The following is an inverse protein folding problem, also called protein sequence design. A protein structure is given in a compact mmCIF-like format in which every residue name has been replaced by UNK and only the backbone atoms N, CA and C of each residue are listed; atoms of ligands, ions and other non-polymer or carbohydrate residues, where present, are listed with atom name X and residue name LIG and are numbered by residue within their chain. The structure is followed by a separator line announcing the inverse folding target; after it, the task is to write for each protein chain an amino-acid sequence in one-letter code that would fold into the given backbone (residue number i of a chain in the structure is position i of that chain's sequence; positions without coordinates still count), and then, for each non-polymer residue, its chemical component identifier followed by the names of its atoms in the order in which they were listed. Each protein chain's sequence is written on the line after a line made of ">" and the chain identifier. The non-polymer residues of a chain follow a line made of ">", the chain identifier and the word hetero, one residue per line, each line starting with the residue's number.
data_IF_048647934409
#
_entry.id   IF_048647934409
#
_cell.length_a   1.000
_cell.length_b   1.000
_cell.length_c   1.000
_cell.angle_alpha   90.00
_cell.angle_beta   90.00
_cell.angle_gamma   90.00
#
_symmetry.space_group_name_H-M   'P 1'
#
loop_
_entity.id
_entity.type
_entity.pdbx_description
1 polymer ?
#
# COMPACT_ATOMS: atom_id res chain seq x y z
N UNK A 1 -24.54 -5.88 -10.86
CA UNK A 1 -23.65 -6.58 -11.15
C UNK A 1 -22.62 -6.39 -12.35
N UNK A 2 -21.37 -6.04 -11.27
CA UNK A 2 -20.40 -6.15 -12.51
C UNK A 2 -19.44 -6.90 -12.30
N UNK A 3 -19.66 -7.67 -13.50
CA UNK A 3 -18.30 -8.68 -13.68
C UNK A 3 -17.16 -8.74 -13.61
N UNK A 4 -16.92 -9.56 -12.55
CA UNK A 4 -15.51 -9.51 -12.18
C UNK A 4 -14.23 -9.33 -13.61
N UNK A 5 -13.87 -8.80 -13.94
CA UNK A 5 -12.92 -8.82 -14.97
C UNK A 5 -11.78 -10.02 -14.82
N UNK A 6 -11.76 -10.94 -15.84
CA UNK A 6 -11.35 -12.22 -15.82
C UNK A 6 -9.69 -12.08 -16.15
N UNK A 7 -8.54 -12.59 -16.61
CA UNK A 7 -7.59 -12.50 -17.25
C UNK A 7 -6.74 -11.51 -17.27
N UNK A 8 -5.97 -11.13 -18.50
CA UNK A 8 -5.00 -10.44 -18.35
C UNK A 8 -5.07 -8.99 -18.29
N UNK A 9 -6.24 -8.47 -18.57
CA UNK A 9 -7.20 -6.99 -19.13
C UNK A 9 -7.42 -6.91 -17.04
N UNK A 10 -8.30 -7.88 -16.68
CA UNK A 10 -8.49 -7.68 -15.08
C UNK A 10 -7.13 -8.23 -14.48
N UNK A 11 -6.08 -8.47 -14.20
CA UNK A 11 -5.11 -8.43 -13.84
C UNK A 11 -4.17 -6.87 -13.66
N UNK A 12 -4.64 -6.44 -14.80
CA UNK A 12 -3.87 -5.42 -14.96
C UNK A 12 -4.44 -4.11 -14.61
N UNK A 13 -5.78 -4.03 -14.36
CA UNK A 13 -6.58 -3.40 -13.83
C UNK A 13 -6.49 -3.27 -12.01
N UNK A 14 -6.81 -4.44 -11.80
CA UNK A 14 -6.61 -5.24 -10.11
C UNK A 14 -5.31 -4.25 -9.60
N UNK A 15 -4.22 -3.89 -10.66
CA UNK A 15 -3.15 -3.04 -10.21
C UNK A 15 -2.82 -1.76 -9.77
N UNK A 16 -3.91 -1.02 -11.06
CA UNK A 16 -4.30 0.68 -10.62
C UNK A 16 -5.02 1.00 -9.18
N UNK A 17 -4.89 2.23 -8.86
CA UNK A 17 -4.17 3.10 -9.34
C UNK A 17 -2.86 2.71 -8.78
N UNK A 18 -1.60 3.40 -10.07
CA UNK A 18 -0.22 3.01 -9.74
C UNK A 18 0.39 4.66 -9.42
N UNK A 19 0.89 4.64 -8.39
CA UNK A 19 1.63 6.45 -7.93
C UNK A 19 2.57 5.74 -6.87
N UNK A 20 4.14 6.16 -7.67
CA UNK A 20 5.41 5.47 -6.83
C UNK A 20 4.88 6.65 -5.41
N UNK A 21 5.59 5.83 -4.73
CA UNK A 21 5.72 5.51 -3.32
C UNK A 21 6.79 4.95 -2.59
N UNK A 22 7.62 5.68 -1.95
CA UNK A 22 8.32 4.87 -0.76
C UNK A 22 7.78 3.96 0.08
N UNK A 23 8.13 2.68 -0.96
CA UNK A 23 7.84 1.62 0.41
C UNK A 23 8.84 1.01 1.09
N UNK A 24 8.45 0.68 2.30
CA UNK A 24 9.90 -0.03 2.87
C UNK A 24 9.94 -1.25 2.39
N UNK A 25 11.32 -1.29 1.89
CA UNK A 25 11.76 -2.51 0.89
C UNK A 25 11.95 -3.75 1.90
N UNK A 26 11.60 -4.75 0.80
CA UNK A 26 11.75 -6.53 1.64
C UNK A 26 13.18 -6.65 1.40
N UNK A 27 14.33 -6.06 2.50
CA UNK A 27 15.33 -6.81 2.24
C UNK A 27 15.59 -7.49 2.99
N UNK A 28 16.68 -8.64 2.89
CA UNK A 28 16.75 -9.82 3.68
C UNK A 28 16.23 -9.93 4.81
N UNK A 29 15.86 -11.01 5.55
CA UNK A 29 15.75 -11.14 6.97
C UNK A 29 15.94 -10.62 8.23
N UNK A 30 17.70 -10.88 7.85
CA UNK A 30 18.29 -10.37 9.14
C UNK A 30 18.61 -8.87 9.15
N UNK A 31 18.78 -8.10 7.88
CA UNK A 31 18.98 -6.78 7.58
C UNK A 31 17.99 -5.81 8.15
N UNK A 32 16.30 -6.90 8.39
CA UNK A 32 15.10 -6.48 8.55
C UNK A 32 14.80 -6.30 10.00
N UNK A 33 15.75 -7.69 10.63
CA UNK A 33 15.35 -8.00 12.45
C UNK A 33 16.81 -6.53 12.78
N UNK A 34 17.75 -6.49 12.19
CA UNK A 34 18.52 -5.67 12.85
C UNK A 34 18.31 -4.15 12.71
N UNK A 35 17.58 -3.72 11.61
CA UNK A 35 16.81 -2.44 11.09
C UNK A 35 16.24 -2.08 12.29
N UNK A 36 15.27 -3.05 13.06
CA UNK A 36 14.31 -2.80 14.21
C UNK A 36 15.40 -2.47 15.76
N UNK A 37 16.44 -3.53 15.84
CA UNK A 37 17.32 -2.82 16.69
C UNK A 37 17.97 -1.38 16.71
N UNK A 38 18.54 -1.85 15.51
CA UNK A 38 19.09 -0.29 15.42
C UNK A 38 18.10 0.95 15.43
N UNK A 39 17.02 0.80 14.99
CA UNK A 39 15.28 1.61 15.34
C UNK A 39 15.26 1.92 16.68
N UNK A 40 15.29 0.75 17.33
CA UNK A 40 14.81 0.51 18.75
C UNK A 40 15.63 1.62 19.91
N UNK A 41 17.24 1.06 19.41
CA UNK A 41 18.11 1.59 20.21
C UNK A 41 17.96 3.58 20.05
N UNK A 42 17.92 3.56 18.84
CA UNK A 42 17.70 5.27 18.60
C UNK A 42 16.73 5.90 19.04
N UNK A 43 15.64 5.13 19.11
CA UNK A 43 14.42 5.73 20.07
C UNK A 43 14.70 6.19 21.33
N UNK A 44 15.32 4.82 22.29
CA UNK A 44 15.61 4.89 23.10
C UNK A 44 17.04 5.74 23.43
N UNK A 45 17.36 6.26 23.01
CA UNK A 45 19.06 7.07 22.96
C UNK A 45 18.12 8.75 23.06
N UNK A 46 17.37 8.82 22.04
CA UNK A 46 16.87 9.99 21.88
C UNK A 46 15.27 10.25 22.29
N UNK A 47 15.01 9.39 22.87
CA UNK A 47 13.53 9.82 23.27
C UNK A 47 12.45 9.81 22.50
N UNK A 48 12.65 9.39 21.20
CA UNK A 48 11.52 10.08 19.95
C UNK A 48 10.66 8.88 19.62
N UNK A 49 9.42 9.64 20.21
CA UNK A 49 7.89 8.20 20.11
C UNK A 49 8.13 7.98 18.55
N UNK A 50 8.07 9.18 17.56
CA UNK A 50 8.07 8.94 16.24
C UNK A 50 8.74 7.72 15.59
N UNK A 51 10.31 7.72 15.99
CA UNK A 51 11.18 6.41 15.71
C UNK A 51 11.40 5.11 16.64
N UNK A 52 10.32 5.25 17.70
CA UNK A 52 9.67 4.05 18.56
C UNK A 52 8.46 3.85 17.44
N UNK A 53 7.65 4.48 17.34
CA UNK A 53 6.37 3.52 16.48
C UNK A 53 6.26 2.98 15.42
N UNK A 54 7.95 3.97 14.56
CA UNK A 54 8.24 3.16 13.29
C UNK A 54 8.86 1.87 13.74
N UNK A 55 9.55 1.26 15.12
CA UNK A 55 10.21 -0.18 15.36
C UNK A 55 8.28 -0.84 15.12
N UNK A 56 7.62 -0.32 15.83
CA UNK A 56 6.21 -1.65 16.07
C UNK A 56 5.73 -1.70 14.39
N UNK A 57 5.62 -0.93 13.76
CA UNK A 57 5.05 -0.55 12.43
C UNK A 57 5.70 -1.48 11.39
N UNK A 58 7.48 -1.54 11.61
CA UNK A 58 7.85 -2.86 11.19
C UNK A 58 7.72 -3.62 11.78
N UNK A 59 7.65 -4.00 13.01
CA UNK A 59 7.37 -5.57 13.16
C UNK A 59 6.17 -6.27 12.47
N UNK A 60 4.95 -5.24 12.80
CA UNK A 60 3.69 -5.52 11.92
C UNK A 60 4.02 -5.87 10.95
N UNK A 61 4.35 -4.95 10.09
CA UNK A 61 5.22 -5.24 8.54
C UNK A 61 5.14 -6.75 8.28
N UNK A 62 6.74 -6.63 9.52
CA UNK A 62 7.88 -8.25 8.75
C UNK A 62 6.76 -9.58 9.98
N UNK A 63 5.91 -9.58 10.78
CA UNK A 63 4.78 -10.36 10.83
C UNK A 63 3.83 -10.74 9.42
N UNK A 64 3.45 -9.47 9.10
CA UNK A 64 2.33 -9.39 7.79
C UNK A 64 3.04 -10.42 6.65
N UNK A 65 4.33 -9.97 6.37
CA UNK A 65 5.17 -10.60 5.19
C UNK A 65 5.45 -12.19 5.67
N UNK A 66 5.46 -12.23 6.84
CA UNK A 66 5.81 -13.67 6.93
C UNK A 66 4.97 -14.72 6.80
N UNK A 67 3.31 -14.14 6.68
CA UNK A 67 2.37 -14.63 6.62
C UNK A 67 1.28 -14.87 8.18
N UNK A 68 1.82 -13.95 9.09
CA UNK A 68 1.11 -14.32 10.45
C UNK A 68 0.01 -13.02 10.38
N UNK A 69 -0.87 -12.97 9.91
CA UNK A 69 -1.48 -11.87 9.85
C UNK A 69 -2.25 -11.31 10.94
N UNK A 70 -2.84 -12.67 11.67
CA UNK A 70 -2.96 -12.60 13.31
C UNK A 70 -2.60 -12.08 14.37
N UNK A 71 -1.05 -11.91 14.37
CA UNK A 71 0.31 -11.67 15.01
C UNK A 71 0.38 -9.87 14.71
N UNK A 72 0.76 -9.54 13.37
CA UNK A 72 0.19 -8.64 12.92
C UNK A 72 -0.61 -7.64 13.71
N UNK A 73 -1.86 -7.87 13.87
CA UNK A 73 -2.63 -7.26 13.65
C UNK A 73 -2.86 -7.08 15.72
N UNK A 74 -2.33 -8.56 16.12
CA UNK A 74 -1.93 -8.10 17.75
C UNK A 74 -0.83 -7.26 17.77
N UNK A 75 0.33 -7.14 17.10
CA UNK A 75 1.08 -6.02 17.35
C UNK A 75 0.57 -4.68 17.05
N UNK A 76 -0.50 -4.62 16.22
CA UNK A 76 -1.13 -3.60 16.14
C UNK A 76 -1.93 -3.02 16.83
N UNK A 77 -2.75 -3.48 17.43
CA UNK A 77 -3.25 -3.37 18.61
C UNK A 77 -2.54 -2.75 19.94
N UNK A 78 -1.98 -3.69 20.29
CA UNK A 78 -0.99 -3.07 21.22
C UNK A 78 0.00 -2.04 21.31
N UNK A 79 -0.08 -1.68 20.28
CA UNK A 79 1.01 -0.51 20.04
C UNK A 79 0.03 0.68 19.98
N UNK A 80 -0.70 0.26 19.68
CA UNK A 80 -2.13 1.67 19.59
C UNK A 80 -2.11 1.53 21.72
N UNK A 81 -2.40 0.48 21.92
CA UNK A 81 -3.12 0.12 23.20
C UNK A 81 -2.35 1.13 24.17
N UNK A 82 -1.11 0.80 24.07
CA UNK A 82 0.33 1.84 25.02
C UNK A 82 0.22 3.61 24.81
N UNK A 83 -0.61 3.86 24.26
CA UNK A 83 -1.22 5.47 23.79
C UNK A 83 -2.55 5.65 24.59
N UNK A 84 -3.35 4.75 24.27
CA UNK A 84 -5.38 4.76 24.79
C UNK A 84 -4.70 4.75 26.14
N UNK A 85 -3.82 4.02 27.01
CA UNK A 85 -3.75 4.05 28.16
C UNK A 85 -3.69 5.78 28.87
N UNK A 86 -3.43 6.19 28.07
CA UNK A 86 -2.49 7.85 28.80
C UNK A 86 -3.45 8.58 28.03
N UNK A 87 -4.79 9.07 27.94
CA UNK A 87 -5.41 9.66 27.27
C UNK A 87 -5.80 10.72 28.67
N UNK A 88 -6.25 11.85 27.75
CA UNK A 88 -6.14 12.53 26.83
C UNK A 88 -4.85 13.10 26.14
N UNK A 89 -4.32 12.78 25.06
CA UNK A 89 -3.07 12.93 24.38
C UNK A 89 -3.37 14.07 23.55
N UNK A 90 -1.93 14.87 23.44
CA UNK A 90 -1.62 15.85 22.40
C UNK A 90 -2.12 15.38 21.04
N UNK A 91 -2.29 16.19 20.18
CA UNK A 91 -3.07 15.68 18.75
C UNK A 91 -1.74 15.18 17.99
N UNK A 92 -0.24 15.24 17.92
CA UNK A 92 0.99 14.59 17.66
C UNK A 92 0.66 13.02 18.28
N UNK A 93 0.85 13.07 19.68
CA UNK A 93 0.79 12.01 20.12
C UNK A 93 -0.84 10.91 19.70
N UNK A 94 -1.97 11.80 19.17
CA UNK A 94 -3.18 10.93 18.94
C UNK A 94 -2.69 10.57 16.99
N UNK A 95 -2.28 11.03 16.32
CA UNK A 95 -1.71 10.62 15.29
C UNK A 95 -0.56 9.76 15.24
N UNK A 96 -0.11 9.49 15.82
CA UNK A 96 0.97 8.12 16.02
C UNK A 96 0.12 6.60 16.41
N UNK A 97 -1.22 7.06 17.32
CA UNK A 97 -2.14 5.90 17.25
C UNK A 97 -2.48 5.31 16.70
N UNK A 98 -3.32 6.64 15.51
CA UNK A 98 -3.81 6.09 14.42
C UNK A 98 -2.49 5.36 13.35
N UNK A 99 -1.91 5.51 13.23
CA UNK A 99 -0.82 4.77 12.55
C UNK A 99 -1.00 3.11 12.73
N UNK A 100 -0.53 2.98 13.61
CA UNK A 100 -0.56 1.27 13.67
C UNK A 100 -2.36 0.96 13.56
N UNK A 101 -3.75 2.03 13.92
CA UNK A 101 -4.47 1.45 13.48
C UNK A 101 -5.02 1.26 12.15
N UNK A 102 -4.76 2.37 10.95
CA UNK A 102 -5.08 2.11 10.25
C UNK A 102 -4.17 1.06 9.04
N UNK A 103 -2.98 0.42 9.54
CA UNK A 103 -2.25 -0.57 9.12
C UNK A 103 -3.27 -1.67 9.67
N UNK A 104 -4.37 -2.02 10.18
CA UNK A 104 -5.43 -3.26 10.27
C UNK A 104 -6.20 -2.90 9.08
N UNK A 105 -6.36 -1.57 8.45
CA UNK A 105 -7.31 -1.31 7.09
C UNK A 105 -6.09 -2.09 5.82
N UNK A 106 -4.54 -1.72 6.07
CA UNK A 106 -3.43 -2.17 5.57
C UNK A 106 -3.51 -3.56 5.07
N UNK A 107 -3.80 -3.97 6.30
CA UNK A 107 -3.48 -5.65 6.58
C UNK A 107 -4.83 -6.35 5.47
N UNK A 108 -5.83 -5.85 5.87
CA UNK A 108 -6.81 -6.58 4.86
C UNK A 108 -6.60 -6.13 3.47
N UNK A 109 -6.22 -5.04 3.09
CA UNK A 109 -5.60 -4.41 1.92
C UNK A 109 -4.72 -5.77 1.02
N UNK A 110 -3.85 -6.09 1.72
CA UNK A 110 -2.77 -7.20 1.63
C UNK A 110 -3.61 -8.27 1.30
N UNK A 111 -4.71 -8.95 2.06
CA UNK A 111 -5.70 -10.35 2.05
C UNK A 111 -6.54 -9.79 0.54
N UNK A 112 -6.33 -8.80 -0.15
CA UNK A 112 -7.49 -8.81 -1.14
C UNK A 112 -8.64 -8.27 -0.55
N UNK A 113 -8.69 -8.02 0.68
CA UNK A 113 -10.40 -7.59 1.12
C UNK A 113 -10.40 -6.15 1.38
N UNK A 114 -10.47 -5.74 0.33
CA UNK A 114 -11.07 -4.06 0.22
C UNK A 114 -11.68 -3.78 0.98
N UNK A 115 -13.19 -4.23 1.16
CA UNK A 115 -14.20 -3.92 2.06
C UNK A 115 -14.25 -3.87 3.07
N UNK A 116 -13.77 -4.98 3.91
CA UNK A 116 -13.27 -5.01 5.42
C UNK A 116 -12.23 -3.54 5.57
N UNK A 117 -11.26 -3.33 4.65
CA UNK A 117 -10.43 -2.13 4.69
C UNK A 117 -11.06 -1.20 5.05
N UNK A 118 -11.84 -0.91 4.32
CA UNK A 118 -12.94 0.60 4.03
C UNK A 118 -13.65 0.89 5.78
N UNK A 119 -14.39 -0.50 5.60
CA UNK A 119 -15.08 -0.69 6.71
C UNK A 119 -14.84 0.00 8.35
N UNK A 120 -13.03 -0.37 8.35
CA UNK A 120 -12.27 -0.07 9.63
C UNK A 120 -11.97 1.16 9.30
N UNK A 121 -12.07 1.95 7.96
CA UNK A 121 -11.29 3.04 7.73
C UNK A 121 -12.23 3.89 8.39
N UNK A 122 -13.81 3.87 7.36
CA UNK A 122 -14.29 4.85 7.81
C UNK A 122 -14.99 4.71 9.68
N UNK A 123 -14.99 3.78 10.12
CA UNK A 123 -15.79 3.60 11.72
C UNK A 123 -14.33 4.26 12.28
N UNK A 124 -12.85 4.50 11.86
CA UNK A 124 -11.89 5.18 12.57
C UNK A 124 -12.29 6.61 12.72
N UNK A 125 -12.17 7.29 11.20
CA UNK A 125 -12.88 8.66 10.82
C UNK A 125 -14.23 8.71 11.81
N UNK A 126 -15.20 8.00 11.89
CA UNK A 126 -16.42 8.40 12.47
C UNK A 126 -16.45 8.53 14.06
N UNK A 127 -15.72 7.29 14.78
CA UNK A 127 -15.39 7.78 16.07
C UNK A 127 -14.41 8.67 16.47
N UNK A 128 -13.23 9.17 16.09
CA UNK A 128 -12.79 10.87 15.92
C UNK A 128 -13.94 11.83 15.46
N UNK A 129 -14.85 11.75 14.52
CA UNK A 129 -15.51 13.00 14.87
C UNK A 129 -16.75 13.02 15.50
N UNK A 130 -17.21 11.75 16.11
CA UNK A 130 -18.10 11.90 17.40
C UNK A 130 -17.20 12.24 18.60
N UNK A 131 -16.32 11.60 18.74
CA UNK A 131 -15.63 11.61 20.08
C UNK A 131 -16.26 10.21 21.03
N UNK A 132 -16.59 9.38 19.84
CA UNK A 132 -16.64 7.61 20.73
C UNK A 132 -15.12 6.51 20.63
N UNK A 133 -16.15 5.66 20.90
CA UNK A 133 -15.46 4.39 21.14
C UNK A 133 -15.59 3.45 19.22
N UNK A 134 -14.73 3.04 18.66
CA UNK A 134 -14.36 2.81 17.45
C UNK A 134 -14.95 1.05 17.58
N UNK A 135 -15.75 0.72 16.95
CA UNK A 135 -16.50 -0.92 17.09
C UNK A 135 -16.19 -1.36 15.53
N UNK A 136 -14.76 -1.83 15.53
CA UNK A 136 -14.17 -2.43 14.28
C UNK A 136 -14.79 -3.77 14.11
N UNK A 137 -14.57 -4.09 12.75
CA UNK A 137 -15.30 -5.70 12.20
C UNK A 137 -14.68 -6.48 13.01
N UNK A 138 -15.35 -7.27 13.59
CA UNK A 138 -15.36 -8.81 14.60
C UNK A 138 -15.42 -8.38 15.97
N UNK A 139 -16.37 -7.19 16.06
CA UNK A 139 -16.83 -6.55 17.46
C UNK A 139 -15.44 -6.13 18.86
N UNK A 140 -14.40 -5.91 17.93
CA UNK A 140 -13.32 -5.20 18.43
C UNK A 140 -13.60 -3.64 18.78
N UNK A 141 -14.00 -3.33 20.08
CA UNK A 141 -14.05 -1.72 20.24
C UNK A 141 -12.46 -1.71 20.89
N UNK A 142 -12.44 -0.26 20.67
CA UNK A 142 -11.06 0.50 19.89
C UNK A 142 -11.49 1.73 21.15
N UNK A 143 -11.04 2.29 22.71
CA UNK A 143 -11.31 3.34 22.91
C UNK A 143 -10.91 5.03 23.07
N UNK A 144 -11.55 5.27 21.68
CA UNK A 144 -11.22 6.34 21.31
C UNK A 144 -11.79 7.55 21.91
N UNK A 145 -12.98 7.38 22.55
CA UNK A 145 -13.96 8.39 23.36
C UNK A 145 -12.80 8.87 23.80
N UNK A 146 -12.46 10.76 23.96
CA UNK A 146 -12.26 11.42 24.68
C UNK A 146 -10.24 11.35 24.72
N UNK A 147 -10.37 11.03 23.14
CA UNK A 147 -8.79 10.83 22.94
C UNK A 147 -7.93 12.24 22.91
N UNK A 148 -8.64 13.18 22.23
CA UNK A 148 -7.39 14.72 22.56
C UNK A 148 -8.34 15.30 23.88
N UNK A 149 -7.86 16.16 24.46
CA UNK A 149 -7.98 17.01 25.13
C UNK A 149 -9.03 18.27 24.57
N UNK A 150 -9.18 18.64 23.59
CA UNK A 150 -10.12 19.57 22.84
C UNK A 150 -10.64 19.12 21.83
N UNK A 151 -11.54 19.66 21.61
CA UNK A 151 -12.21 19.86 20.21
C UNK A 151 -11.36 20.04 18.97
N UNK A 152 -10.49 21.26 18.99
CA UNK A 152 -9.33 21.71 18.15
C UNK A 152 -8.54 20.77 17.42
N UNK A 153 -7.97 19.83 18.63
CA UNK A 153 -6.88 18.98 18.18
C UNK A 153 -7.92 17.89 17.68
N UNK A 154 -8.69 17.66 18.24
CA UNK A 154 -10.08 16.69 17.21
C UNK A 154 -10.01 17.03 15.77
N UNK A 155 -10.28 17.85 15.70
CA UNK A 155 -10.93 18.18 14.40
C UNK A 155 -9.64 18.36 13.71
N UNK A 156 -8.47 18.76 13.66
CA UNK A 156 -6.82 18.84 13.20
C UNK A 156 -6.53 16.90 12.96
N UNK A 157 -7.17 16.52 13.64
CA UNK A 157 -7.17 14.91 13.88
C UNK A 157 -7.91 14.06 12.58
N UNK A 158 -9.22 14.77 13.14
CA UNK A 158 -10.03 14.31 11.41
C UNK A 158 -9.75 14.56 10.47
N UNK A 159 -9.32 16.05 10.11
CA UNK A 159 -8.87 16.17 8.79
C UNK A 159 -7.97 15.50 8.30
N UNK A 160 -6.82 15.29 9.22
CA UNK A 160 -5.68 14.52 8.72
C UNK A 160 -6.38 13.12 8.29
N UNK A 161 -6.82 12.02 9.05
CA UNK A 161 -7.73 10.95 8.74
C UNK A 161 -8.29 10.97 7.96
N UNK A 162 -8.93 12.03 7.46
CA UNK A 162 -9.84 12.17 6.66
C UNK A 162 -9.25 11.93 4.68
N UNK A 163 -8.06 12.70 5.00
CA UNK A 163 -7.39 12.58 3.87
C UNK A 163 -6.61 11.00 3.27
N UNK A 164 -5.89 10.33 4.30
CA UNK A 164 -6.05 8.71 4.40
C UNK A 164 -7.20 8.01 4.05
N UNK A 165 -8.44 8.50 4.54
CA UNK A 165 -9.36 7.57 4.43
C UNK A 165 -9.94 7.42 2.93
N UNK A 166 -9.72 9.06 2.60
CA UNK A 166 -10.00 8.94 0.89
C UNK A 166 -9.34 8.79 0.11
N UNK A 167 -7.78 8.69 0.34
CA UNK A 167 -7.10 7.76 -0.55
C UNK A 167 -6.86 6.24 -0.40
N UNK A 168 -7.04 6.05 0.57
CA UNK A 168 -6.63 4.51 1.24
C UNK A 168 -8.13 3.61 0.71
N UNK A 169 -9.77 4.29 1.16
CA UNK A 169 -10.67 4.06 0.75
C UNK A 169 -11.17 3.74 -0.66
N UNK A 170 -9.97 4.64 -1.66
CA UNK A 170 -10.74 4.76 -2.73
C UNK A 170 -10.16 3.58 -3.37
N UNK A 171 -8.71 3.15 -2.72
CA UNK A 171 -7.89 1.93 -3.66
C UNK A 171 -8.46 0.76 -2.98
N UNK A 172 -9.16 0.64 -2.01
CA UNK A 172 -9.77 -0.72 -0.98
C UNK A 172 -11.01 -1.05 -1.88
N UNK A 173 -11.66 0.06 -2.28
CA UNK A 173 -13.37 0.11 -3.71
C UNK A 173 -12.76 -0.14 -5.19
N UNK A 174 -11.50 0.12 -5.33
CA UNK A 174 -10.88 -0.10 -6.80
C UNK A 174 -10.42 -1.71 -6.81
N UNK A 175 -9.60 -2.18 -5.22
CA UNK A 175 -9.33 -3.13 -5.34
C UNK A 175 -10.75 -4.44 -5.54
N UNK A 176 -11.40 -4.61 -4.86
CA UNK A 176 -13.21 -4.70 -4.74
C UNK A 176 -13.55 -4.91 -6.27
N UNK A 177 -12.94 -4.28 -7.19
CA UNK A 177 -13.87 -3.76 -8.55
C UNK A 177 -14.70 -3.27 -8.73
N UNK A 178 -14.45 -2.04 -7.16
CA UNK A 178 -15.81 -1.27 -7.38
C UNK A 178 -15.53 0.25 -7.43
N UNK A 179 -14.85 0.41 -8.80
CA UNK A 179 -14.53 1.57 -9.27
C UNK A 179 -15.11 2.60 -9.69
N UNK A 180 -16.67 2.84 -10.04
CA UNK A 180 -17.40 4.16 -9.94
C UNK A 180 -17.67 4.76 -8.21
N UNK A 181 -17.44 3.33 -7.53
CA UNK A 181 -17.97 4.29 -6.36
C UNK A 181 -16.61 4.80 -5.70
N UNK A 182 -14.88 4.14 -6.25
CA UNK A 182 -14.18 4.26 -5.69
C UNK A 182 -13.95 5.98 -6.38
N UNK A 183 -14.35 5.92 -7.61
CA UNK A 183 -14.16 7.38 -7.95
C UNK A 183 -15.52 8.73 -7.69
N UNK A 184 -16.15 8.07 -7.10
CA UNK A 184 -17.26 8.67 -6.24
C UNK A 184 -16.80 9.20 -4.92
N UNK A 185 -15.64 7.88 -3.99
CA UNK A 185 -15.11 8.60 -3.39
C UNK A 185 -14.77 9.73 -3.12
N UNK A 186 -13.32 9.55 -3.97
CA UNK A 186 -12.32 11.02 -4.46
C UNK A 186 -12.73 11.79 -4.98
N UNK A 187 -14.03 11.90 -4.76
CA UNK A 187 -14.64 13.42 -4.94
C UNK A 187 -14.71 14.25 -3.74
N UNK A 188 -14.97 13.51 -2.96
CA UNK A 188 -14.28 14.00 -1.21
C UNK A 188 -13.12 14.71 -1.16
N UNK A 189 -12.18 14.46 -1.50
CA UNK A 189 -10.82 14.76 -1.85
C UNK A 189 -10.73 16.53 -2.21
N UNK A 190 -10.07 17.20 -1.09
CA UNK A 190 -10.02 18.69 -1.23
C UNK A 190 -8.66 19.07 -2.71
N UNK A 191 -7.64 17.80 -2.24
CA UNK A 191 -6.94 17.73 -2.95
C UNK A 191 -7.30 17.31 -4.64
N UNK A 192 -7.22 18.00 -5.33
CA UNK A 192 -7.86 18.19 -7.07
C UNK A 192 -6.35 18.25 -8.23
N UNK A 193 -5.30 17.44 -7.87
CA UNK A 193 -4.41 17.84 -8.60
C UNK A 193 -5.06 17.05 -10.20
N UNK A 194 -4.58 17.57 -11.09
CA UNK A 194 -4.67 17.39 -12.72
C UNK A 194 -3.93 16.25 -13.20
N UNK A 195 -2.71 15.75 -12.53
CA UNK A 195 -1.97 14.80 -12.70
C UNK A 195 -2.28 13.75 -13.12
N UNK A 196 -1.89 12.77 -13.03
CA UNK A 196 -1.97 11.30 -13.64
C UNK A 196 -1.79 10.50 -12.27
N UNK A 197 -2.27 11.22 -11.25
CA UNK A 197 -2.35 10.24 -9.84
C UNK A 197 -3.48 9.74 -9.56
N UNK A 198 -3.93 8.95 -8.49
CA UNK A 198 -4.77 8.37 -8.35
C UNK A 198 -6.31 8.80 -8.83
N UNK A 199 -6.57 9.53 -8.35
CA UNK A 199 -8.16 10.51 -8.58
C UNK A 199 -7.89 10.42 -10.31
N UNK A 200 -7.24 10.45 -10.92
CA UNK A 200 -7.71 10.57 -12.37
C UNK A 200 -7.45 8.96 -13.05
N UNK A 201 -6.12 8.27 -12.92
CA UNK A 201 -6.39 7.17 -12.79
C UNK A 201 -8.21 6.17 -12.98
N UNK A 202 -8.30 6.92 -11.32
CA UNK A 202 -9.74 5.62 -11.02
C UNK A 202 -10.65 6.39 -11.85
N UNK A 203 -10.69 7.63 -12.84
CA UNK A 203 -11.78 8.27 -13.29
C UNK A 203 -11.84 7.57 -14.63
N UNK A 204 -10.46 7.48 -15.21
CA UNK A 204 -10.89 6.68 -16.60
C UNK A 204 -10.94 5.36 -15.96
N UNK A 205 -10.52 4.51 -15.57
CA UNK A 205 -11.33 2.91 -15.40
C UNK A 205 -12.14 3.17 -14.86
N UNK A 206 -13.28 3.65 -14.24
CA UNK A 206 -14.98 3.89 -13.80
C UNK A 206 -15.10 4.30 -15.34
N UNK A 207 -14.97 5.25 -15.52
CA UNK A 207 -15.76 5.50 -16.93
C UNK A 207 -15.60 4.27 -18.06
N UNK A 208 -14.70 3.95 -18.38
CA UNK A 208 -14.16 2.93 -19.34
C UNK A 208 -15.21 1.56 -19.15
N UNK A 209 -15.06 1.47 -17.53
CA UNK A 209 -16.08 0.43 -17.57
C UNK A 209 -17.58 0.81 -17.77
N UNK A 210 -18.07 1.40 -17.50
CA UNK A 210 -19.35 2.13 -17.59
C UNK A 210 -19.58 2.45 -19.45
N UNK A 211 -18.68 1.87 -19.75
CA UNK A 211 -18.85 1.88 -21.34
C UNK A 211 -18.56 3.31 -21.95
N UNK A 212 -18.01 4.07 -21.65
CA UNK A 212 -17.54 5.53 -22.10
C UNK A 212 -16.02 5.31 -22.56
N UNK A 213 -15.89 4.61 -22.99
CA UNK A 213 -14.05 4.41 -23.31
C UNK A 213 -13.49 5.42 -24.16
N UNK A 214 -14.25 6.01 -25.01
CA UNK A 214 -13.55 7.20 -26.10
C UNK A 214 -13.65 8.31 -24.69
N UNK A 215 -14.39 8.53 -24.18
CA UNK A 215 -14.26 9.85 -23.13
C UNK A 215 -13.18 9.27 -21.85
N UNK A 216 -12.96 8.34 -21.64
CA UNK A 216 -11.92 7.70 -20.77
C UNK A 216 -10.52 7.91 -21.44
N UNK A 217 -10.48 7.38 -22.85
CA UNK A 217 -9.51 7.21 -23.72
C UNK A 217 -8.77 8.97 -23.70
N UNK A 218 -9.71 9.88 -24.23
CA UNK A 218 -9.60 11.33 -23.84
C UNK A 218 -8.90 11.63 -22.57
N UNK A 219 -10.12 11.35 -21.45
CA UNK A 219 -9.54 11.91 -19.98
C UNK A 219 -7.68 11.54 -19.83
N UNK A 220 -7.46 9.81 -20.21
CA UNK A 220 -6.07 9.61 -20.18
C UNK A 220 -5.25 10.55 -20.86
N UNK A 221 -5.58 10.88 -22.02
CA UNK A 221 -4.08 11.36 -23.05
C UNK A 221 -4.48 12.69 -22.48
N UNK A 222 -5.36 13.25 -22.49
CA UNK A 222 -5.38 15.12 -21.78
C UNK A 222 -4.86 15.49 -21.02
N UNK A 223 -4.82 14.27 -19.87
CA UNK A 223 -4.37 14.50 -18.51
C UNK A 223 -2.31 14.98 -18.84
N UNK A 224 -2.49 16.17 -18.10
CA UNK A 224 -0.81 16.30 -17.95
C UNK A 224 -0.17 15.40 -17.31
N UNK A 225 1.08 15.37 -17.97
CA UNK A 225 2.02 14.02 -17.95
C UNK A 225 3.07 14.61 -17.88
N UNK A 226 4.36 14.46 -16.65
CA UNK A 226 5.49 14.92 -16.49
C UNK A 226 6.32 14.67 -16.19
N UNK A 227 6.18 12.95 -15.84
CA UNK A 227 6.75 12.39 -15.60
C UNK A 227 7.22 11.28 -16.83
N UNK A 228 8.06 10.51 -16.71
CA UNK A 228 8.17 8.97 -18.16
C UNK A 228 7.24 8.47 -17.39
N UNK A 229 7.13 7.97 -16.33
CA UNK A 229 5.97 6.98 -15.53
C UNK A 229 4.65 7.46 -15.59
N UNK A 230 4.14 8.68 -15.54
CA UNK A 230 3.06 8.93 -16.17
C UNK A 230 2.27 8.77 -17.69
N UNK A 231 3.48 9.55 -18.57
CA UNK A 231 3.24 9.11 -19.84
C UNK A 231 3.15 7.39 -19.97
N UNK A 232 3.72 6.56 -19.44
CA UNK A 232 3.43 4.80 -19.27
C UNK A 232 2.49 4.42 -18.61
N UNK A 233 1.89 5.31 -17.81
CA UNK A 233 0.56 4.69 -17.48
C UNK A 233 -0.37 5.10 -18.09
N UNK A 234 -0.66 6.70 -18.88
CA UNK A 234 -1.63 7.27 -19.65
C UNK A 234 -1.72 6.35 -21.04
N UNK A 235 -0.31 5.33 -21.27
CA UNK A 235 -0.44 5.12 -22.59
C UNK A 235 -1.17 3.47 -22.03
N UNK A 236 -1.14 2.89 -20.97
CA UNK A 236 -1.56 1.90 -20.53
C UNK A 236 -2.89 2.09 -20.16
N UNK A 237 -3.30 2.86 -19.89
CA UNK A 237 -5.30 3.51 -19.93
C UNK A 237 -5.93 3.20 -20.93
N UNK A 238 -4.78 3.93 -22.17
CA UNK A 238 -5.47 3.58 -22.96
C UNK A 238 -5.66 2.74 -23.93
N UNK A 239 -4.99 1.95 -23.77
CA UNK A 239 -5.18 0.30 -24.49
C UNK A 239 -5.97 -0.14 -23.44
N UNK A 240 -6.33 0.07 -22.25
CA UNK A 240 -7.19 -1.12 -21.35
C UNK A 240 -8.63 -0.54 -21.86
N UNK A 241 -8.19 0.68 -22.16
CA UNK A 241 -9.87 1.26 -22.52
C UNK A 241 -10.14 1.07 -24.16
N UNK A 242 -9.45 0.77 -24.98
CA UNK A 242 -9.57 0.34 -26.17
C UNK A 242 -9.93 -1.30 -26.23
N UNK A 243 -9.41 -2.16 -25.32
CA UNK A 243 -10.09 -3.37 -24.89
C UNK A 243 -11.16 -3.34 -24.53
N UNK A 244 -11.50 -2.45 -23.83
CA UNK A 244 -12.58 -2.68 -23.01
C UNK A 244 -13.79 -2.42 -24.11
N UNK A 245 -13.48 -1.63 -25.13
CA UNK A 245 -14.34 -1.25 -26.42
C UNK A 245 -14.09 -2.79 -26.84
N UNK A 246 -13.67 -3.71 -26.76
CA UNK A 246 -13.77 -4.73 -27.81
C UNK A 246 -12.70 -4.43 -29.40
N UNK A 247 -12.02 -3.56 -29.14
CA UNK A 247 -11.62 -3.06 -30.76
C UNK A 247 -9.85 -3.81 -30.17
N UNK A 248 -8.93 -3.72 -31.36
CA UNK A 248 -7.78 -4.13 -31.31
C UNK A 248 -6.94 -3.23 -31.00
N UNK A 249 -6.29 -3.38 -29.60
CA UNK A 249 -5.08 -2.02 -29.24
C UNK A 249 -3.80 -2.97 -30.01
N UNK A 250 -3.14 -2.83 -30.63
CA UNK A 250 -1.80 -3.39 -31.28
C UNK A 250 -1.19 -2.19 -31.36
N UNK A 251 -1.68 -1.19 -31.53
CA UNK A 251 -0.69 -0.09 -32.45
C UNK A 251 -0.70 0.89 -30.61
N UNK A 252 -1.94 1.32 -29.69
CA UNK A 252 -1.82 1.55 -28.84
C UNK A 252 -0.58 0.46 -27.72
N UNK A 253 -0.86 -0.79 -27.94
CA UNK A 253 0.09 -1.30 -27.18
C UNK A 253 1.61 -1.35 -27.38
N UNK A 254 1.86 -0.72 -28.84
CA UNK A 254 3.44 -0.26 -29.00
C UNK A 254 3.66 0.87 -28.58
N UNK A 255 2.61 1.92 -28.56
CA UNK A 255 2.94 3.50 -27.77
C UNK A 255 3.36 3.31 -26.46
N UNK A 256 2.33 2.21 -25.79
CA UNK A 256 2.66 2.22 -24.06
C UNK A 256 3.76 1.44 -23.82
N UNK A 257 4.55 0.19 -24.79
CA UNK A 257 5.85 -0.68 -24.88
C UNK A 257 7.10 0.53 -24.94
N UNK A 258 6.53 1.85 -25.87
CA UNK A 258 7.62 2.58 -25.89
C UNK A 258 8.03 3.46 -24.76
N UNK A 259 6.51 4.09 -24.29
CA UNK A 259 6.43 4.53 -23.23
C UNK A 259 7.09 3.86 -21.73
N UNK A 260 6.71 2.83 -21.74
CA UNK A 260 7.36 1.76 -20.60
C UNK A 260 8.63 2.14 -20.72
N UNK A 261 9.72 1.55 -21.92
CA UNK A 261 10.91 2.13 -22.38
C UNK A 261 11.90 3.20 -21.86
N UNK A 262 10.99 3.87 -21.66
CA UNK A 262 11.29 5.30 -21.34
C UNK A 262 11.28 5.89 -19.77
N UNK A 263 11.06 5.03 -19.03
CA UNK A 263 10.97 4.95 -17.60
C UNK A 263 12.26 4.06 -17.12
N UNK A 264 12.85 4.91 -16.20
CA UNK A 264 14.09 4.71 -16.05
C UNK A 264 13.86 4.56 -14.54
N UNK A 265 14.12 3.51 -13.80
CA UNK A 265 13.99 2.94 -12.47
C UNK A 265 14.49 3.70 -11.75
N UNK A 266 13.95 3.78 -10.35
CA UNK A 266 13.94 4.65 -9.19
C UNK A 266 14.65 4.04 -7.61
N UNK A 267 15.29 4.01 -7.38
CA UNK A 267 15.82 3.35 -6.03
C UNK A 267 15.13 3.50 -4.73
N UNK A 268 14.75 2.89 -4.37
CA UNK A 268 13.16 3.37 -3.49
C UNK A 268 11.56 2.98 -3.94
N UNK A 269 11.59 2.67 -5.21
CA UNK A 269 10.33 2.53 -6.33
C UNK A 269 10.16 1.38 -6.54
N UNK A 270 10.95 0.12 -6.17
CA UNK A 270 11.14 -1.48 -6.43
C UNK A 270 9.94 -1.58 -6.99
N UNK A 271 8.97 -1.60 -6.00
CA UNK A 271 7.17 -2.13 -5.97
C UNK A 271 6.70 -1.65 -6.66
N UNK A 272 6.92 -0.29 -6.86
CA UNK A 272 5.76 0.68 -7.99
C UNK A 272 6.53 0.27 -9.27
N UNK A 273 7.73 0.11 -9.95
CA UNK A 273 8.39 -0.22 -10.87
C UNK A 273 8.17 -1.71 -12.03
N UNK A 274 8.03 -2.93 -10.48
CA UNK A 274 7.34 -4.10 -10.24
C UNK A 274 6.09 -4.19 -11.20
N UNK A 275 5.08 -3.35 -10.41
CA UNK A 275 3.56 -3.50 -10.48
C UNK A 275 3.17 -3.08 -12.07
N UNK A 276 4.45 -1.68 -12.56
CA UNK A 276 3.89 -0.74 -13.29
C UNK A 276 4.72 -1.83 -14.76
N UNK A 277 5.70 -2.84 -14.41
CA UNK A 277 6.13 -3.88 -15.83
C UNK A 277 4.83 -4.39 -15.32
N UNK A 278 4.31 -5.34 -14.37
CA UNK A 278 3.14 -6.09 -14.10
C UNK A 278 1.96 -5.94 -15.27
N UNK A 279 1.87 -4.61 -15.05
CA UNK A 279 0.67 -4.15 -15.68
C UNK A 279 0.77 -4.23 -17.17
N UNK A 280 2.06 -3.42 -17.21
CA UNK A 280 2.18 -3.60 -19.16
C UNK A 280 2.40 -4.70 -19.77
N UNK A 281 2.52 -5.86 -19.10
CA UNK A 281 2.90 -7.26 -20.08
C UNK A 281 1.63 -7.91 -20.08
N UNK A 282 0.90 -7.49 -18.62
CA UNK A 282 -0.64 -7.95 -19.00
C UNK A 282 -1.56 -7.26 -19.61
N UNK A 283 -1.32 -6.02 -20.16
CA UNK A 283 -1.88 -5.43 -21.22
C UNK A 283 -1.70 -6.13 -22.86
N UNK A 284 -0.07 -5.76 -22.71
CA UNK A 284 0.48 -6.44 -24.16
C UNK A 284 -0.30 -7.46 -24.30
N UNK A 285 0.10 -8.52 -23.01
CA UNK A 285 -0.55 -9.83 -23.38
C UNK A 285 -2.23 -10.01 -24.02
N UNK A 286 -2.90 -8.99 -23.34
CA UNK A 286 -4.44 -8.88 -23.83
C UNK A 286 -4.44 -8.57 -25.24
N UNK A 287 -3.41 -7.62 -25.52
CA UNK A 287 -3.83 -7.01 -26.83
C UNK A 287 -2.82 -8.31 -27.89
N UNK A 288 -2.92 -9.16 -27.71
CA UNK A 288 -2.28 -10.05 -28.57
C UNK A 288 -0.75 -9.81 -28.76
N UNK A 289 -0.01 -9.47 -27.62
CA UNK A 289 1.85 -9.62 -28.34
C UNK A 289 2.17 -9.85 -26.85
N UNK A 290 2.43 -11.20 -26.84
CA UNK A 290 3.00 -12.03 -25.68
C UNK A 290 4.41 -12.12 -25.92
N UNK A 291 4.69 -12.15 -27.40
CA UNK A 291 6.60 -11.71 -27.23
C UNK A 291 7.39 -10.77 -26.63
N UNK A 292 6.24 -9.50 -26.74
CA UNK A 292 6.86 -8.13 -26.18
C UNK A 292 6.26 -8.17 -24.56
N UNK A 293 5.22 -8.63 -24.11
CA UNK A 293 4.95 -8.96 -22.66
C UNK A 293 6.14 -9.88 -22.31
N UNK A 294 6.17 -10.86 -22.97
CA UNK A 294 7.77 -11.87 -22.51
C UNK A 294 8.65 -10.88 -21.83
N UNK A 295 9.28 -9.98 -23.09
CA UNK A 295 10.11 -9.42 -22.97
C UNK A 295 10.40 -8.18 -22.19
N UNK A 296 9.33 -7.76 -21.71
CA UNK A 296 9.06 -6.65 -21.27
C UNK A 296 9.71 -7.66 -19.27
N UNK A 297 8.48 -8.54 -18.82
CA UNK A 297 8.60 -9.32 -17.33
C UNK A 297 10.20 -9.96 -17.76
N UNK A 298 10.72 -10.39 -18.58
CA UNK A 298 12.14 -10.83 -18.33
C UNK A 298 13.54 -9.84 -18.52
N UNK A 299 13.04 -8.83 -18.29
CA UNK A 299 13.90 -7.71 -18.14
C UNK A 299 13.65 -7.21 -16.65
N UNK A 300 12.71 -7.44 -16.50
CA UNK A 300 12.22 -6.91 -14.98
C UNK A 300 13.15 -8.17 -13.92
N UNK A 301 12.69 -9.47 -14.47
CA UNK A 301 13.44 -10.30 -14.06
C UNK A 301 14.63 -10.62 -13.43
N UNK A 302 15.58 -10.17 -14.42
CA UNK A 302 16.78 -9.79 -14.45
C UNK A 302 17.02 -8.60 -13.78
N UNK A 303 16.44 -7.86 -13.58
CA UNK A 303 16.60 -6.49 -12.57
C UNK A 303 16.60 -7.06 -11.04
N UNK A 304 15.61 -7.53 -10.90
CA UNK A 304 15.32 -8.52 -9.41
C UNK A 304 16.54 -9.45 -9.07
N UNK A 305 16.79 -9.82 -9.95
CA UNK A 305 18.07 -11.13 -10.06
C UNK A 305 19.08 -10.62 -9.63
N UNK A 306 19.72 -9.26 -10.24
CA UNK A 306 20.86 -8.45 -9.88
C UNK A 306 20.66 -7.58 -9.02
N UNK A 307 19.84 -6.87 -8.53
CA UNK A 307 19.36 -6.24 -7.22
C UNK A 307 18.27 -7.06 -6.28
N UNK A 308 18.16 -7.95 -5.67
CA UNK A 308 17.13 -8.33 -4.67
C UNK A 308 16.38 -7.67 -3.53
N UNK A 309 15.13 -7.58 -4.42
CA UNK A 309 14.34 -7.10 -3.47
C UNK A 309 12.69 -7.75 -2.92
N UNK A 310 12.41 -8.53 -2.28
CA UNK A 310 11.19 -9.60 -1.77
C UNK A 310 10.02 -8.98 -2.40
N UNK A 311 10.06 -8.26 -2.44
CA UNK A 311 8.45 -7.94 -3.17
C UNK A 311 8.13 -8.34 -4.08
N UNK A 312 9.27 -7.42 -5.28
CA UNK A 312 9.30 -7.41 -6.51
C UNK A 312 9.43 -9.27 -6.70
N UNK A 313 10.75 -9.75 -6.27
CA UNK A 313 10.60 -11.11 -6.39
C UNK A 313 9.13 -12.28 -6.14
N UNK A 314 8.70 -11.84 -5.63
CA UNK A 314 7.32 -12.49 -5.00
C UNK A 314 6.54 -12.17 -6.05
N UNK A 315 6.54 -11.15 -6.45
CA UNK A 315 5.46 -10.61 -7.43
C UNK A 315 5.67 -11.21 -8.98
N UNK A 316 7.36 -11.08 -9.10
CA UNK A 316 7.28 -11.63 -10.46
C UNK A 316 7.07 -12.84 -10.01
N UNK A 317 7.67 -13.66 -9.17
CA UNK A 317 7.55 -15.44 -8.86
C UNK A 317 6.14 -15.73 -8.89
N UNK A 318 4.81 -14.93 -8.76
CA UNK A 318 3.80 -15.27 -8.82
C UNK A 318 2.56 -15.13 -10.16
N UNK A 319 3.13 -14.38 -10.98
CA UNK A 319 3.20 -13.94 -12.03
C UNK A 319 3.10 -14.91 -12.99
N UNK A 320 1.95 -15.00 -14.13
CA UNK A 320 0.95 -15.44 -15.05
C UNK A 320 2.50 -16.01 -16.05
N UNK A 321 3.48 -15.20 -16.79
CA UNK A 321 4.51 -15.15 -17.14
C UNK A 321 5.64 -16.04 -16.78
N UNK A 322 5.57 -16.45 -15.48
CA UNK A 322 7.03 -16.81 -14.67
C UNK A 322 6.95 -18.48 -15.30
N UNK A 323 5.71 -19.04 -15.68
CA UNK A 323 5.58 -20.36 -16.41
C UNK A 323 7.07 -20.53 -17.53
N UNK A 324 7.15 -19.08 -18.13
CA UNK A 324 7.73 -19.40 -19.37
C UNK A 324 9.26 -18.89 -19.27
N UNK A 325 9.36 -19.09 -17.81
CA UNK A 325 11.26 -18.91 -17.28
C UNK A 325 11.57 -19.80 -17.12
N UNK A 326 13.57 -20.42 -17.08
CA UNK A 326 14.09 -21.38 -16.90
C UNK A 326 13.90 -21.65 -15.56
N UNK A 327 13.48 -22.73 -15.13
CA UNK A 327 13.24 -23.33 -13.43
C UNK A 327 14.43 -23.04 -13.00
N UNK A 328 15.53 -22.64 -12.97
CA UNK A 328 16.78 -22.05 -12.08
C UNK A 328 15.91 -20.46 -11.78
N UNK A 329 15.72 -19.90 -12.46
CA UNK A 329 15.43 -18.18 -12.47
C UNK A 329 14.25 -18.02 -11.72
N UNK A 330 13.00 -19.07 -11.72
CA UNK A 330 11.58 -19.42 -10.75
C UNK A 330 12.55 -19.51 -9.72
N UNK A 331 13.03 -20.53 -9.33
CA UNK A 331 13.87 -21.58 -8.08
C UNK A 331 14.16 -20.11 -7.13
N UNK A 332 15.27 -19.34 -8.29
CA UNK A 332 16.14 -18.08 -7.61
C UNK A 332 14.78 -17.36 -7.23
N UNK A 333 14.29 -16.55 -8.08
CA UNK A 333 12.79 -15.36 -7.17
C UNK A 333 12.21 -15.96 -6.63
N UNK A 334 11.79 -17.35 -6.22
CA UNK A 334 11.08 -18.03 -4.61
C UNK A 334 11.72 -17.70 -3.62
N UNK A 335 13.59 -18.12 -4.20
CA UNK A 335 14.49 -17.97 -2.86
C UNK A 335 14.82 -16.95 -2.53
N UNK A 336 14.65 -15.80 -3.47
CA UNK A 336 15.13 -14.42 -2.61
C UNK A 336 13.47 -13.92 -1.96
N UNK A 337 12.17 -14.22 -2.47
CA UNK A 337 11.42 -13.93 -1.38
C UNK A 337 11.33 -14.74 -0.18
N UNK A 338 11.58 -15.73 -0.23
CA UNK A 338 11.68 -16.33 1.30
C UNK A 338 12.60 -15.64 2.35
N UNK A 339 13.88 -15.75 1.44
CA UNK A 339 15.07 -14.85 2.34
C UNK A 339 15.16 -13.89 2.64
N UNK A 340 14.34 -12.64 2.38
CA UNK A 340 13.68 -11.47 2.48
C UNK A 340 12.16 -11.48 3.81
N UNK A 341 11.71 -12.75 3.92
CA UNK A 341 11.32 -13.35 4.73
C UNK A 341 9.69 -12.87 4.07
N UNK A 342 9.62 -12.49 2.83
CA UNK A 342 8.04 -12.31 1.45
C UNK A 342 7.17 -13.56 1.70
N UNK A 343 6.31 -13.61 1.82
CA UNK A 343 5.21 -14.69 0.73
C UNK A 343 4.79 -16.49 0.96
N UNK A 344 5.59 -16.39 2.38
CA UNK A 344 5.30 -18.15 2.98
C UNK A 344 5.76 -18.05 4.20
N UNK A 345 5.51 -19.21 5.44
CA UNK A 345 5.94 -19.28 6.11
C UNK A 345 7.66 -20.09 6.66
N UNK A 346 8.26 -18.82 6.69
CA UNK A 346 9.60 -19.46 6.75
C UNK A 346 9.54 -19.08 8.78
N UNK A 347 10.14 -20.45 9.23
CA UNK A 347 10.64 -20.10 10.66
C UNK A 347 11.20 -18.85 11.28
N UNK A 348 11.02 -17.99 12.21
CA UNK A 348 12.30 -17.23 12.57
C UNK A 348 12.92 -17.90 13.40
N UNK A 349 14.60 -17.56 13.69
CA UNK A 349 15.18 -18.44 14.78
C UNK A 349 15.12 -17.93 16.18
N UNK A 350 14.95 -18.74 17.08
CA UNK A 350 14.83 -18.10 18.56
C UNK A 350 15.56 -16.64 18.49
N UNK A 351 16.78 -16.69 18.08
CA UNK A 351 17.70 -15.32 18.00
C UNK A 351 16.70 -13.93 17.51
N UNK A 352 16.06 -14.59 16.12
CA UNK A 352 15.14 -13.60 15.51
C UNK A 352 13.96 -13.03 16.55
N UNK A 353 13.36 -14.27 17.25
CA UNK A 353 12.11 -13.73 17.94
C UNK A 353 12.98 -12.88 19.61
N UNK A 354 13.65 -13.38 19.83
CA UNK A 354 14.52 -12.58 21.15
C UNK A 354 15.15 -11.29 20.72
N UNK A 355 15.51 -11.13 18.93
CA UNK A 355 15.48 -9.69 18.93
C UNK A 355 15.03 -8.79 18.80
N UNK A 356 13.72 -9.35 17.78
CA UNK A 356 12.27 -8.41 17.89
C UNK A 356 11.60 -8.32 19.28
N UNK A 357 11.43 -9.50 20.08
CA UNK A 357 10.69 -9.01 21.24
C UNK A 357 11.58 -7.75 22.12
N UNK A 358 12.92 -7.91 22.13
CA UNK A 358 13.18 -6.67 23.15
C UNK A 358 13.65 -5.56 22.18
N UNK A 359 13.71 -5.17 20.86
CA UNK A 359 13.22 -4.07 19.94
C UNK A 359 11.94 -3.31 20.12
N UNK A 360 11.17 -4.34 20.49
CA UNK A 360 9.77 -4.05 21.05
C UNK A 360 9.86 -3.59 22.30
N UNK A 361 10.21 -4.07 23.27
CA UNK A 361 10.27 -3.99 24.22
C UNK A 361 10.74 -2.42 24.53
N UNK A 362 12.24 -2.11 24.04
CA UNK A 362 12.34 -0.51 23.71
C UNK A 362 11.82 0.12 23.57
N UNK A 363 11.51 0.03 22.66
CA UNK A 363 9.94 0.96 22.06
C UNK A 363 8.89 1.10 22.36
N UNK A 364 8.39 0.43 23.19
CA UNK A 364 7.56 0.47 23.85
C UNK A 364 7.37 1.40 25.23
N UNK A 365 9.02 0.92 25.54
CA UNK A 365 9.61 1.99 26.81
C UNK A 365 9.40 3.38 26.51
N UNK A 366 9.81 3.87 25.58
CA UNK A 366 9.82 5.19 24.97
C UNK A 366 8.14 5.81 24.80
N UNK A 367 7.81 4.86 24.04
CA UNK A 367 6.01 4.98 24.33
C UNK A 367 5.30 5.39 25.06
N UNK A 368 5.70 4.46 26.27
CA UNK A 368 4.64 4.86 27.72
C UNK A 368 5.38 6.07 28.36
N UNK A 369 6.41 6.14 28.12
CA UNK A 369 7.17 7.46 28.63
C UNK A 369 7.11 8.62 27.73
N UNK A 370 6.36 9.02 26.84
CA UNK A 370 6.07 9.81 25.78
C UNK A 370 4.33 10.51 26.59
N UNK A 371 3.70 9.49 26.26
CA UNK A 371 2.35 8.84 26.98
C UNK A 371 2.01 10.09 28.42
N UNK A 372 2.90 9.32 29.12
CA UNK A 372 3.04 9.60 30.62
C UNK A 372 3.48 11.10 30.83
N UNK A 373 3.54 11.93 29.68
CA UNK A 373 4.04 13.20 30.30
C UNK A 373 2.99 14.16 30.10
N UNK A 374 2.56 14.83 31.15
CA UNK A 374 1.14 15.57 31.22
C UNK A 374 1.35 16.50 30.07
N UNK A 375 -0.07 16.99 29.81
CA UNK A 375 -0.36 18.01 28.90
C UNK A 375 -0.35 19.12 29.68
N UNK A 376 0.62 20.18 28.60
CA UNK A 376 1.28 21.02 28.84
C UNK A 376 -0.18 22.38 29.08
N UNK A 377 -0.15 22.82 30.42
CA UNK A 377 -1.51 24.12 30.20
C UNK A 377 -1.50 25.00 29.08
N UNK A 378 -2.48 25.21 27.96
CA UNK A 378 -2.50 25.75 26.80
C UNK A 378 -2.19 27.24 27.10
N UNK A 379 -1.39 28.09 26.92
CA UNK A 379 -1.44 29.39 27.04
C UNK A 379 -2.70 29.70 26.67
N UNK A 380 -3.55 30.80 27.63
CA UNK A 380 -4.70 31.34 26.91
C UNK A 380 -4.69 32.21 25.72
#
# INVERSE_FOLDING_TARGET
>A
MSAQLTGPLGDALARLPLVPRRHALAAPLEQRVQQLTDLARQAADTGNPATATSVHNLAALLASDRGLPGLARVLCLNHAGFYLAHRPLTVYLARLVFEPLVNLAHLELRAGNGIPALAILDELLRAVAENDDANLPGGLIIPLAGLTASSADRADLHQWLTDIQVFEGARALARAGRWTEAHFHLRQSTDRSDRLFEGRQVAVVAMALEGRTALARALARDTPAEQPWEHAIAAALTVACTLLDGDPAAEQAETMLRAHAAVTPRQGSEVFDTRLVLTVADLATAAGRLPDAARVYVAAVGRTLAAPEGYSARDLARHRLADGLPAEQRHRLAAIATECGVGGPATLTTDHEDRITAALALATAVITKAAAKPLSPSRP
#
